data_IF_238251116165
#
_entry.id   IF_238251116165
#
_cell.length_a   1.000
_cell.length_b   1.000
_cell.length_c   1.000
_cell.angle_alpha   90.00
_cell.angle_beta   90.00
_cell.angle_gamma   90.00
#
_symmetry.space_group_name_H-M   'P 1'
#
loop_
_entity.id
_entity.type
_entity.pdbx_description
1 polymer ?
#
# COMPACT_ATOMS: atom_id res chain seq x y z
N UNK A 1 20.12 30.64 13.74
CA UNK A 1 19.43 30.76 12.34
C UNK A 1 19.67 29.53 11.43
N UNK A 2 18.70 28.45 11.49
CA UNK A 2 18.79 27.65 10.64
C UNK A 2 17.03 27.31 10.10
N UNK A 3 17.07 27.63 8.58
CA UNK A 3 15.60 27.14 8.67
C UNK A 3 15.67 25.78 8.20
N UNK A 4 14.46 25.15 8.85
CA UNK A 4 14.26 23.50 8.16
C UNK A 4 13.28 23.96 6.97
N UNK A 5 13.83 23.86 5.98
CA UNK A 5 12.70 23.61 4.80
C UNK A 5 12.38 22.47 4.98
N UNK A 6 11.05 23.28 5.31
CA UNK A 6 9.23 22.57 5.51
C UNK A 6 9.33 22.56 3.84
N UNK A 7 9.48 20.82 3.51
CA UNK A 7 8.78 20.44 2.19
C UNK A 7 7.33 20.21 1.87
N UNK A 8 6.63 21.28 2.01
CA UNK A 8 5.59 21.63 1.59
C UNK A 8 5.54 21.62 0.22
N UNK A 9 4.96 20.07 -0.32
CA UNK A 9 4.61 20.07 -1.18
C UNK A 9 3.74 20.95 -1.84
N UNK A 10 3.76 21.44 -2.95
CA UNK A 10 3.47 22.93 -3.62
C UNK A 10 1.61 22.29 -3.76
N UNK A 11 0.77 22.76 -2.97
CA UNK A 11 -0.35 21.74 -2.53
C UNK A 11 -1.59 22.29 -3.77
N UNK A 12 -0.95 22.77 -5.31
CA UNK A 12 -1.56 23.05 -6.56
C UNK A 12 -1.86 22.36 -7.41
N UNK A 13 -0.75 20.63 -7.19
CA UNK A 13 -1.14 20.33 -8.53
C UNK A 13 -1.66 18.83 -7.36
N UNK A 14 -2.53 18.18 -7.38
CA UNK A 14 -3.27 16.69 -7.28
C UNK A 14 -4.17 15.89 -8.23
N UNK A 15 -3.63 14.30 -8.66
CA UNK A 15 -4.74 13.85 -9.34
C UNK A 15 -6.27 13.65 -9.06
N UNK A 16 -6.33 13.78 -7.62
CA UNK A 16 -7.98 13.93 -7.06
C UNK A 16 -8.11 15.40 -7.37
N UNK A 17 -9.19 15.34 -7.31
CA UNK A 17 -10.24 17.23 -7.29
C UNK A 17 -10.44 17.13 -6.04
N UNK A 18 -10.27 18.53 -5.27
CA UNK A 18 -10.44 18.91 -3.82
C UNK A 18 -11.59 18.74 -3.60
N UNK A 19 -13.08 18.72 -4.31
CA UNK A 19 -14.04 18.31 -3.84
C UNK A 19 -14.86 16.79 -4.03
N UNK A 20 -13.78 16.18 -4.67
CA UNK A 20 -13.86 14.73 -4.36
C UNK A 20 -13.23 14.30 -3.12
N UNK A 21 -12.12 14.48 -2.92
CA UNK A 21 -11.18 14.35 -1.22
C UNK A 21 -12.21 14.89 0.06
N UNK A 22 -12.83 16.49 -0.39
CA UNK A 22 -14.19 16.42 0.88
C UNK A 22 -15.25 15.79 0.96
N UNK A 23 -15.68 15.32 -0.16
CA UNK A 23 -16.77 14.33 -0.03
C UNK A 23 -16.81 12.74 0.55
N UNK A 24 -14.89 12.69 -0.01
CA UNK A 24 -15.09 11.18 1.36
C UNK A 24 -14.35 11.13 2.66
N UNK A 25 -14.08 12.91 2.90
CA UNK A 25 -14.34 13.42 4.87
C UNK A 25 -14.42 12.48 5.44
N UNK A 26 -12.93 11.93 6.06
CA UNK A 26 -12.84 11.90 6.90
C UNK A 26 -11.12 11.74 7.30
N UNK A 27 -10.63 13.21 7.71
CA UNK A 27 -8.99 12.86 8.15
C UNK A 27 -8.36 11.99 9.09
N UNK A 28 -8.51 10.73 8.61
CA UNK A 28 -7.74 10.10 9.19
C UNK A 28 -6.00 10.29 8.80
N UNK A 29 -5.17 10.83 9.48
CA UNK A 29 -4.07 10.71 9.42
C UNK A 29 -3.73 9.43 9.44
N UNK A 30 -3.30 8.77 8.47
CA UNK A 30 -3.22 7.15 8.32
C UNK A 30 -1.68 6.95 9.54
N UNK A 31 -1.96 6.22 10.19
CA UNK A 31 -0.85 5.84 11.45
C UNK A 31 0.28 5.53 10.98
N UNK A 32 1.06 6.64 11.46
CA UNK A 32 2.49 7.05 10.89
C UNK A 32 3.18 4.95 10.36
N UNK A 33 3.57 4.69 9.11
CA UNK A 33 3.99 3.47 9.32
C UNK A 33 5.46 3.26 10.38
N UNK A 34 4.99 2.25 10.84
CA UNK A 34 6.05 1.65 11.70
C UNK A 34 7.15 1.67 11.34
N UNK A 35 8.77 2.37 11.42
CA UNK A 35 9.56 2.14 11.48
C UNK A 35 9.67 0.49 11.07
N UNK A 36 10.16 0.08 9.98
CA UNK A 36 10.35 -1.86 9.96
C UNK A 36 11.29 -1.56 8.90
N UNK A 37 12.79 -1.58 9.34
CA UNK A 37 14.25 -1.79 8.19
C UNK A 37 14.26 -2.40 7.35
N UNK A 38 13.33 -2.92 7.31
CA UNK A 38 13.00 -4.03 6.12
C UNK A 38 12.43 -3.44 5.05
N UNK A 39 11.42 -2.81 5.55
CA UNK A 39 9.91 -2.53 4.26
C UNK A 39 10.22 -0.88 3.94
N UNK A 40 11.13 -0.40 3.50
CA UNK A 40 11.37 0.90 2.95
C UNK A 40 10.68 1.37 1.90
N UNK A 41 9.91 2.46 1.15
CA UNK A 41 9.55 2.90 -0.28
C UNK A 41 10.61 2.12 -1.19
N UNK A 42 9.91 1.05 -1.56
CA UNK A 42 10.51 0.61 -2.92
C UNK A 42 10.08 2.07 -4.47
N UNK A 43 11.16 1.60 -5.21
CA UNK A 43 11.38 2.05 -6.51
C UNK A 43 11.30 1.29 -7.86
N UNK A 44 10.29 1.69 -8.57
CA UNK A 44 10.73 0.81 -10.07
C UNK A 44 11.94 1.35 -11.13
N UNK A 45 12.84 1.08 -11.38
CA UNK A 45 13.62 1.94 -12.46
C UNK A 45 13.69 0.62 -13.44
N UNK A 46 13.41 1.68 -14.64
CA UNK A 46 14.18 0.62 -15.79
C UNK A 46 15.51 0.00 -15.74
N UNK A 47 15.77 -1.17 -15.96
CA UNK A 47 16.50 -1.80 -16.87
C UNK A 47 17.05 -1.96 -18.03
N UNK A 48 18.07 -1.35 -18.95
CA UNK A 48 17.93 -1.23 -20.15
C UNK A 48 18.12 -2.80 -20.62
N UNK A 49 17.28 -3.66 -21.65
CA UNK A 49 17.51 -4.66 -22.12
C UNK A 49 17.15 -6.02 -20.95
N UNK A 50 16.77 -5.18 -20.01
CA UNK A 50 16.23 -6.33 -18.68
C UNK A 50 14.80 -5.83 -17.85
N UNK A 51 14.47 -5.27 -18.38
CA UNK A 51 12.71 -4.62 -18.25
C UNK A 51 12.87 -3.80 -17.05
N UNK A 52 12.03 -3.89 -15.87
CA UNK A 52 12.18 -3.15 -14.63
C UNK A 52 12.70 -3.29 -13.05
N UNK A 53 13.62 -2.68 -12.52
CA UNK A 53 13.79 -3.24 -11.76
C UNK A 53 13.77 -2.42 -9.90
N UNK A 54 13.23 -3.13 -9.14
CA UNK A 54 13.08 -3.18 -7.57
C UNK A 54 13.93 -2.73 -6.55
N UNK A 55 14.52 -1.66 -6.14
CA UNK A 55 15.12 -1.14 -5.51
C UNK A 55 14.61 -0.58 -4.40
N UNK A 56 15.56 -0.52 -3.32
CA UNK A 56 15.13 0.14 -1.90
C UNK A 56 14.92 1.91 -2.00
N UNK A 57 14.61 2.54 -1.27
CA UNK A 57 15.15 3.84 -1.30
C UNK A 57 16.55 3.84 -0.78
N UNK A 58 17.39 5.13 -1.70
CA UNK A 58 18.83 4.71 -1.62
C UNK A 58 19.65 4.00 -2.39
N UNK A 59 19.00 2.85 -2.80
CA UNK A 59 20.10 1.66 -3.94
C UNK A 59 19.37 2.21 -5.12
N UNK A 60 20.09 1.78 -5.82
CA UNK A 60 20.45 1.95 -7.39
C UNK A 60 21.71 1.55 -7.99
N UNK A 61 21.44 1.09 -9.34
CA UNK A 61 22.35 0.24 -10.02
C UNK A 61 23.30 1.04 -10.12
N UNK A 62 23.40 2.78 -10.02
CA UNK A 62 24.79 3.32 -10.38
C UNK A 62 25.56 3.38 -9.37
N UNK A 63 24.98 3.16 -7.89
CA UNK A 63 25.82 3.27 -6.77
C UNK A 63 26.26 1.65 -6.55
N UNK A 64 25.84 0.83 -7.71
CA UNK A 64 26.22 -0.61 -7.25
C UNK A 64 25.56 -1.65 -6.91
N UNK A 65 24.36 -1.21 -6.55
CA UNK A 65 23.09 -2.24 -5.96
C UNK A 65 22.54 -3.03 -7.26
N UNK A 66 22.12 -4.26 -6.48
CA UNK A 66 21.44 -5.31 -7.71
C UNK A 66 19.90 -5.23 -6.87
N UNK A 67 19.41 -5.17 -8.26
CA UNK A 67 17.56 -5.42 -7.27
C UNK A 67 17.61 -5.93 -6.60
N UNK A 68 16.62 -5.85 -5.82
CA UNK A 68 15.52 -6.99 -5.14
C UNK A 68 14.90 -7.99 -5.97
N UNK A 69 14.16 -7.62 -7.25
CA UNK A 69 13.26 -8.19 -8.27
C UNK A 69 13.96 -7.78 -9.60
N UNK A 70 13.27 -8.10 -10.61
CA UNK A 70 13.22 -7.75 -12.32
C UNK A 70 12.05 -8.41 -12.98
N UNK A 71 11.13 -7.31 -13.12
CA UNK A 71 10.26 -7.84 -13.81
C UNK A 71 10.23 -7.57 -15.65
N UNK A 72 9.43 -8.11 -16.35
CA UNK A 72 9.43 -7.65 -17.90
C UNK A 72 8.64 -6.55 -18.27
N UNK A 73 7.82 -6.42 -17.41
CA UNK A 73 6.24 -5.65 -17.53
C UNK A 73 6.29 -4.48 -16.52
N UNK A 74 5.96 -3.00 -16.39
CA UNK A 74 6.25 -2.04 -15.52
C UNK A 74 4.88 -2.51 -14.56
N UNK A 75 4.13 -2.29 -15.39
CA UNK A 75 2.43 -2.87 -14.27
C UNK A 75 3.11 -3.98 -13.41
N UNK A 76 3.42 -4.99 -13.35
CA UNK A 76 3.75 -6.15 -12.27
C UNK A 76 5.06 -5.82 -11.58
N UNK A 77 5.85 -4.52 -12.07
CA UNK A 77 6.99 -3.84 -11.34
C UNK A 77 6.34 -3.58 -9.98
N UNK A 78 5.45 -2.02 -10.67
CA UNK A 78 4.71 -1.32 -9.95
C UNK A 78 3.74 -2.28 -8.57
N UNK A 79 3.42 -3.22 -9.58
CA UNK A 79 2.28 -3.89 -8.76
C UNK A 79 3.16 -5.04 -7.43
N UNK A 80 4.53 -5.01 -7.45
CA UNK A 80 5.40 -6.06 -6.57
C UNK A 80 6.44 -4.46 -5.64
N UNK A 81 6.04 -3.43 -6.27
CA UNK A 81 6.49 -2.11 -5.16
C UNK A 81 5.37 -2.05 -4.19
N UNK A 82 4.63 -2.02 -4.66
CA UNK A 82 3.17 -1.55 -3.94
C UNK A 82 2.73 -2.84 -2.39
N UNK A 83 2.94 -4.12 -2.96
CA UNK A 83 2.76 -5.02 -1.93
C UNK A 83 3.96 -5.50 -0.93
N UNK A 84 5.20 -5.08 -1.43
CA UNK A 84 6.38 -5.69 -0.80
C UNK A 84 6.72 -4.97 0.63
N UNK A 85 5.83 -3.55 1.35
CA UNK A 85 6.22 -3.25 1.80
C UNK A 85 5.42 -4.00 3.30
N UNK A 86 4.28 -4.34 2.93
CA UNK A 86 3.12 -5.46 3.34
C UNK A 86 4.05 -7.02 3.62
N UNK A 87 4.12 -7.21 2.99
CA UNK A 87 5.12 -8.82 2.81
C UNK A 87 6.45 -9.41 4.41
N UNK A 88 6.50 -8.32 4.56
CA UNK A 88 7.61 -8.30 5.67
C UNK A 88 7.26 -7.36 6.85
N UNK A 89 6.30 -6.96 7.40
CA UNK A 89 5.79 -6.72 8.51
C UNK A 89 5.11 -7.89 9.45
N UNK A 90 4.75 -7.36 10.78
CA UNK A 90 3.79 -8.59 11.80
C UNK A 90 2.38 -8.04 11.64
N UNK A 91 1.78 -9.51 11.21
CA UNK A 91 0.54 -9.38 10.54
C UNK A 91 -0.39 -8.70 11.72
N UNK A 92 -0.87 -7.52 10.54
CA UNK A 92 -2.12 -6.50 11.31
C UNK A 92 -3.18 -7.49 11.77
N UNK A 93 -3.48 -8.55 11.11
CA UNK A 93 -4.79 -9.37 11.47
C UNK A 93 -3.76 -10.96 12.09
N UNK A 94 -4.79 -11.59 12.87
CA UNK A 94 -4.60 -13.04 13.10
C UNK A 94 -6.01 -13.31 13.08
N UNK A 95 -5.95 -15.28 12.78
CA UNK A 95 -7.02 -15.51 13.15
C UNK A 95 -6.77 -16.85 14.46
N UNK A 96 -7.96 -16.92 14.84
CA UNK A 96 -7.85 -17.73 16.10
C UNK A 96 -8.17 -19.23 15.84
N UNK A 97 -7.55 -19.91 15.87
CA UNK A 97 -7.40 -21.22 15.47
C UNK A 97 -8.60 -21.96 16.22
N UNK A 98 -9.27 -21.77 16.91
CA UNK A 98 -10.28 -22.29 17.66
C UNK A 98 -11.70 -21.58 17.04
N UNK A 99 -12.69 -22.53 16.63
CA UNK A 99 -14.05 -21.89 16.57
C UNK A 99 -14.85 -21.65 17.67
N UNK A 100 -15.53 -20.69 17.93
CA UNK A 100 -16.31 -20.05 18.91
C UNK A 100 -17.62 -19.78 18.14
N UNK A 101 -18.59 -19.60 18.69
CA UNK A 101 -19.98 -19.26 19.21
C UNK A 101 -20.17 -18.38 17.83
N UNK A 102 -19.06 -17.81 17.23
CA UNK A 102 -19.39 -16.77 16.11
C UNK A 102 -18.82 -16.65 14.85
N UNK A 103 -18.08 -18.25 15.17
CA UNK A 103 -16.74 -18.29 14.20
C UNK A 103 -15.58 -18.32 14.59
N UNK A 104 -14.65 -18.51 13.79
CA UNK A 104 -13.33 -17.93 13.89
C UNK A 104 -12.94 -16.51 14.28
N UNK A 105 -12.45 -16.12 15.18
CA UNK A 105 -12.26 -14.85 16.03
C UNK A 105 -11.21 -14.13 15.00
N UNK A 106 -11.06 -12.99 14.54
CA UNK A 106 -10.33 -11.80 13.79
C UNK A 106 -9.48 -11.02 14.77
N UNK A 107 -8.38 -11.21 14.93
CA UNK A 107 -8.05 -10.50 16.26
C UNK A 107 -6.87 -9.17 15.79
N UNK A 108 -6.68 -8.40 15.99
CA UNK A 108 -5.60 -7.33 15.58
C UNK A 108 -4.23 -7.79 16.11
N UNK A 109 -2.97 -7.61 15.39
CA UNK A 109 -1.87 -7.74 15.90
C UNK A 109 -1.21 -7.18 17.28
N UNK A 110 -2.04 -6.11 17.64
CA UNK A 110 -2.34 -5.32 18.81
C UNK A 110 -3.22 -5.57 20.47
N UNK A 111 -3.98 -6.95 19.76
CA UNK A 111 -5.19 -7.50 20.58
C UNK A 111 -6.25 -7.07 20.46
N UNK A 112 -7.06 -7.58 20.93
CA UNK A 112 -9.01 -7.32 20.58
C UNK A 112 -9.22 -7.89 19.24
N UNK A 113 -10.24 -8.43 19.29
CA UNK A 113 -11.40 -8.71 18.36
C UNK A 113 -11.63 -7.63 17.67
N UNK A 114 -11.42 -8.01 16.17
CA UNK A 114 -12.44 -7.02 15.42
C UNK A 114 -13.56 -7.72 14.13
N UNK A 115 -13.62 -8.72 14.63
CA UNK A 115 -14.30 -9.65 13.40
C UNK A 115 -14.60 -10.98 13.83
N UNK A 116 -15.32 -11.89 13.29
CA UNK A 116 -15.46 -12.77 13.24
C UNK A 116 -15.19 -13.60 11.57
N UNK A 117 -15.23 -14.63 11.13
CA UNK A 117 -14.96 -15.30 9.83
C UNK A 117 -15.70 -16.89 10.01
N UNK A 118 -16.61 -17.21 9.25
CA UNK A 118 -17.36 -18.62 9.61
C UNK A 118 -16.59 -19.68 8.96
N UNK A 119 -15.47 -19.43 8.63
CA UNK A 119 -14.43 -20.41 7.88
C UNK A 119 -13.45 -20.19 8.27
N UNK A 120 -12.18 -20.70 8.34
CA UNK A 120 -10.92 -20.94 8.83
C UNK A 120 -9.89 -20.27 7.41
N UNK A 121 -10.12 -18.99 7.06
CA UNK A 121 -8.97 -18.55 5.87
C UNK A 121 -8.03 -17.63 6.63
N UNK A 122 -6.75 -18.69 6.73
CA UNK A 122 -5.46 -17.38 6.27
C UNK A 122 -5.18 -16.97 5.71
N UNK A 123 -5.86 -17.26 4.27
CA UNK A 123 -5.09 -16.83 2.63
C UNK A 123 -6.35 -15.72 3.12
N UNK A 124 -7.60 -15.46 3.45
CA UNK A 124 -7.90 -13.88 3.54
C UNK A 124 -7.00 -12.97 4.30
N UNK A 125 -6.71 -13.46 5.50
CA UNK A 125 -6.35 -12.89 6.53
C UNK A 125 -4.73 -12.04 6.02
N UNK A 126 -4.22 -12.83 5.13
CA UNK A 126 -2.88 -12.83 4.81
C UNK A 126 -2.82 -11.68 3.70
N UNK A 127 -4.13 -11.54 2.96
CA UNK A 127 -4.21 -10.42 1.96
C UNK A 127 -4.93 -9.19 2.61
N UNK A 128 -5.53 -9.22 3.56
CA UNK A 128 -6.02 -8.38 4.59
C UNK A 128 -4.76 -7.36 5.20
N UNK A 129 -3.71 -8.28 5.44
CA UNK A 129 -2.76 -7.85 6.19
C UNK A 129 -1.77 -6.55 4.80
N UNK A 130 -1.65 -7.04 3.61
CA UNK A 130 -1.63 -6.44 2.44
C UNK A 130 -1.89 -5.62 2.17
N UNK A 131 -3.31 -5.14 1.91
CA UNK A 131 -3.82 -4.30 1.64
C UNK A 131 -4.28 -3.25 3.29
N UNK A 132 -4.40 -3.59 4.26
CA UNK A 132 -3.94 -2.08 5.29
C UNK A 132 -2.45 -1.67 4.93
N UNK A 133 -1.48 -2.78 4.74
CA UNK A 133 -0.33 -1.51 4.70
C UNK A 133 -0.04 -0.88 3.09
N UNK A 134 -1.11 -1.31 2.25
CA UNK A 134 -1.19 -0.40 1.20
C UNK A 134 -1.71 0.51 1.39
N UNK A 135 -2.82 0.53 2.09
CA UNK A 135 -3.80 1.81 2.73
C UNK A 135 -2.71 2.86 3.60
N UNK A 136 -2.07 2.34 4.13
CA UNK A 136 -0.73 3.13 5.00
C UNK A 136 0.11 3.67 4.83
N UNK A 137 0.64 3.39 3.21
CA UNK A 137 1.76 4.18 2.53
C UNK A 137 1.37 4.33 1.16
N UNK A 138 1.74 6.24 1.15
CA UNK A 138 0.93 7.03 0.15
C UNK A 138 1.61 6.60 -1.48
N UNK A 139 3.00 6.04 -0.95
CA UNK A 139 3.52 5.87 -2.37
C UNK A 139 3.19 4.40 -2.67
N UNK A 140 3.01 3.60 -1.88
CA UNK A 140 2.68 2.39 -2.43
C UNK A 140 1.26 2.02 -3.22
N UNK A 141 0.24 3.22 -2.39
CA UNK A 141 -1.13 2.89 -2.97
C UNK A 141 -0.81 3.84 -4.64
N UNK A 142 0.04 4.81 -4.74
CA UNK A 142 0.09 5.74 -6.23
C UNK A 142 0.70 4.65 -6.60
N UNK A 143 0.99 3.91 -6.24
CA UNK A 143 2.22 2.68 -7.65
C UNK A 143 1.32 1.74 -8.03
N UNK A 144 0.40 1.48 -6.81
CA UNK A 144 -0.97 0.33 -6.83
C UNK A 144 -1.76 0.88 -8.19
N UNK A 145 -2.31 2.58 -8.08
CA UNK A 145 -3.28 3.38 -8.86
C UNK A 145 -2.50 3.61 -10.23
N UNK A 146 -0.81 3.48 -10.67
CA UNK A 146 -0.74 3.65 -11.45
C UNK A 146 -0.35 2.22 -12.34
N UNK A 147 -0.37 1.36 -11.70
CA UNK A 147 -0.14 0.01 -12.28
C UNK A 147 -1.90 -0.73 -12.86
N UNK A 148 -2.75 -0.37 -12.01
CA UNK A 148 -3.95 0.03 -12.36
C UNK A 148 -4.58 0.45 -13.57
N UNK A 149 -4.02 1.61 -14.08
CA UNK A 149 -3.81 2.40 -15.11
C UNK A 149 -5.44 3.04 -15.58
N UNK A 150 -5.52 3.93 -16.66
CA UNK A 150 -6.32 4.84 -16.33
C UNK A 150 -8.01 4.31 -16.84
N UNK A 151 -8.12 2.89 -17.44
CA UNK A 151 -9.53 2.70 -17.47
C UNK A 151 -10.48 2.22 -16.36
N UNK A 152 -9.11 1.78 -15.76
CA UNK A 152 -9.85 1.31 -14.29
C UNK A 152 -9.80 1.95 -12.96
N UNK A 153 -9.60 3.58 -13.32
CA UNK A 153 -9.41 4.44 -12.47
C UNK A 153 -10.68 5.11 -12.86
N UNK A 154 -10.63 5.12 -13.72
CA UNK A 154 -12.54 5.78 -14.81
C UNK A 154 -13.25 5.33 -14.05
N UNK A 155 -13.37 3.73 -14.42
CA UNK A 155 -14.27 2.96 -13.74
C UNK A 155 -14.38 3.01 -11.71
N UNK A 156 -13.20 2.73 -10.84
CA UNK A 156 -13.50 2.84 -10.18
C UNK A 156 -14.05 4.29 -9.90
N UNK A 157 -13.39 5.72 -10.54
CA UNK A 157 -14.41 6.98 -9.69
C UNK A 157 -15.21 7.08 -10.37
N UNK A 158 -15.86 6.37 -11.37
CA UNK A 158 -17.45 6.58 -11.06
C UNK A 158 -18.29 5.65 -10.22
N UNK A 159 -17.57 4.84 -9.10
CA UNK A 159 -18.66 3.90 -8.89
C UNK A 159 -18.21 4.66 -7.28
N UNK A 160 -16.90 5.12 -6.91
CA UNK A 160 -16.74 5.79 -5.74
C UNK A 160 -17.60 7.36 -5.89
N UNK A 161 -17.98 7.98 -7.17
CA UNK A 161 -18.56 9.22 -7.01
C UNK A 161 -20.31 8.46 -6.85
N UNK A 162 -20.33 7.61 -7.17
CA UNK A 162 -22.19 6.70 -6.95
C UNK A 162 -22.40 6.53 -5.09
N UNK A 163 -20.78 6.34 -4.62
CA UNK A 163 -21.04 6.15 -3.31
C UNK A 163 -21.05 7.18 -1.96
N UNK A 164 -20.27 8.33 -3.06
CA UNK A 164 -20.01 9.46 -1.77
C UNK A 164 -20.80 10.88 -2.38
N UNK A 165 -21.38 11.02 -3.35
CA UNK A 165 -22.38 11.65 -3.77
C UNK A 165 -23.66 11.58 -3.46
#
# INVERSE_FOLDING_TARGET
>A
MSTFDDCTVSSSQNAFSLSFLQRIGERDEPPPAGEADASGPWRVLELPGRGFGLFRTGESPERGFRPAAVFRERWLALLASAVLPGTGRDAAFRLAKEEGPEGYAVELGTGGVVGHLELFDEGLIAALHVVDSLLRSPAALADLLEAAGQLALERAGAILDERVG
#
